data_IF_878843463961
#
_entry.id   IF_878843463961
#
_cell.length_a   1.000
_cell.length_b   1.000
_cell.length_c   1.000
_cell.angle_alpha   90.00
_cell.angle_beta   90.00
_cell.angle_gamma   90.00
#
_symmetry.space_group_name_H-M   'P 1'
#
loop_
_entity.id
_entity.type
_entity.pdbx_description
1 polymer ?
#
# COMPACT_ATOMS: atom_id res chain seq x y z
N UNK A 1 4.95 -7.87 12.96
CA UNK A 1 3.68 -8.24 12.46
C UNK A 1 3.92 -9.94 12.46
N UNK A 2 4.86 -10.66 11.62
CA UNK A 2 5.07 -11.79 11.90
C UNK A 2 5.87 -12.78 13.45
N UNK A 3 6.42 -11.73 13.99
CA UNK A 3 7.27 -12.27 15.15
C UNK A 3 5.70 -11.70 16.50
N UNK A 4 5.17 -11.09 16.03
CA UNK A 4 4.12 -10.64 16.87
C UNK A 4 2.78 -11.73 16.44
N UNK A 5 2.89 -12.91 15.82
CA UNK A 5 1.87 -13.42 15.85
C UNK A 5 1.06 -13.73 14.75
N UNK A 6 1.34 -12.21 14.17
CA UNK A 6 0.16 -12.20 12.84
C UNK A 6 0.29 -13.07 11.80
N UNK A 7 -0.97 -13.34 10.68
CA UNK A 7 -0.57 -14.14 10.07
C UNK A 7 -0.89 -12.82 8.72
N UNK A 8 0.60 -12.74 8.03
CA UNK A 8 0.75 -12.02 6.68
C UNK A 8 0.52 -12.46 5.53
N UNK A 9 -0.03 -11.79 4.34
CA UNK A 9 -0.54 -11.85 3.03
C UNK A 9 0.67 -11.00 2.74
N UNK A 10 1.51 -11.30 1.57
CA UNK A 10 2.52 -10.04 0.87
C UNK A 10 1.78 -10.40 -0.61
N UNK A 11 1.35 -9.18 -1.18
CA UNK A 11 1.43 -8.83 -2.40
C UNK A 11 1.52 -8.81 -3.76
N UNK A 12 2.41 -9.74 -4.70
CA UNK A 12 3.46 -9.67 -5.42
C UNK A 12 3.20 -10.06 -6.61
N UNK A 13 3.77 -9.13 -7.81
CA UNK A 13 3.47 -9.50 -9.12
C UNK A 13 4.45 -10.27 -9.37
N UNK A 14 5.05 -11.27 -8.50
CA UNK A 14 6.32 -12.23 -8.99
C UNK A 14 6.79 -12.96 -7.75
N UNK A 15 5.91 -14.29 -7.35
CA UNK A 15 5.65 -15.06 -6.47
C UNK A 15 7.25 -16.02 -6.12
N UNK A 16 7.86 -15.99 -6.96
CA UNK A 16 9.08 -16.37 -6.81
C UNK A 16 9.95 -15.50 -6.55
N UNK A 17 9.86 -14.25 -6.12
CA UNK A 17 11.08 -13.15 -5.76
C UNK A 17 11.82 -13.90 -4.65
N UNK A 18 12.94 -14.21 -4.36
CA UNK A 18 13.68 -14.72 -3.35
C UNK A 18 13.75 -13.99 -1.73
N UNK A 19 13.22 -12.40 -2.23
CA UNK A 19 13.21 -11.64 -0.66
C UNK A 19 12.43 -11.79 0.16
N UNK A 20 11.32 -12.31 -0.64
CA UNK A 20 10.07 -12.96 0.18
C UNK A 20 9.99 -14.06 0.22
N UNK A 21 10.69 -15.23 -0.22
CA UNK A 21 10.42 -16.58 -0.16
C UNK A 21 11.63 -17.13 0.73
N UNK A 22 12.52 -16.25 1.11
CA UNK A 22 13.72 -16.67 1.90
C UNK A 22 13.08 -16.12 3.61
N UNK A 23 12.39 -15.00 3.47
CA UNK A 23 11.72 -15.09 5.14
C UNK A 23 11.33 -16.61 5.61
N UNK A 24 10.96 -17.48 5.28
CA UNK A 24 10.48 -18.61 5.48
C UNK A 24 9.55 -18.82 6.60
N UNK A 25 9.42 -17.62 6.81
CA UNK A 25 8.11 -18.06 8.04
C UNK A 25 6.78 -18.39 8.28
N UNK A 26 6.40 -19.28 9.15
CA UNK A 26 4.60 -20.11 8.76
C UNK A 26 3.62 -19.19 8.66
N UNK A 27 3.79 -17.98 9.23
CA UNK A 27 2.77 -17.18 9.22
C UNK A 27 2.50 -16.18 7.65
N UNK A 28 3.50 -16.15 7.13
CA UNK A 28 4.39 -15.33 5.60
C UNK A 28 3.06 -16.42 4.90
N UNK A 29 1.85 -16.19 3.99
CA UNK A 29 1.84 -16.17 2.78
C UNK A 29 2.05 -15.19 1.79
N UNK A 30 2.73 -15.71 0.70
CA UNK A 30 2.93 -15.00 -0.78
C UNK A 30 1.69 -15.26 -1.61
N UNK A 31 1.07 -13.71 -2.37
CA UNK A 31 -0.41 -13.75 -2.86
C UNK A 31 0.46 -13.26 -4.33
N UNK A 32 -0.10 -14.17 -5.03
CA UNK A 32 0.70 -13.76 -6.72
C UNK A 32 -0.14 -12.72 -7.19
N UNK A 33 -0.29 -11.33 -7.56
CA UNK A 33 -0.82 -10.25 -8.37
C UNK A 33 -0.49 -9.02 -8.29
N UNK A 34 -1.41 -8.35 -8.96
CA UNK A 34 -1.29 -6.63 -9.26
C UNK A 34 -1.97 -5.57 -8.75
N UNK A 35 -1.49 -4.25 -8.41
CA UNK A 35 -2.30 -3.67 -7.99
C UNK A 35 -3.15 -2.85 -8.81
N UNK A 36 -2.95 -2.64 -10.24
CA UNK A 36 -3.63 -2.62 -11.29
C UNK A 36 -4.23 -3.41 -11.77
N UNK A 37 -4.70 -4.84 -11.05
CA UNK A 37 -5.75 -5.84 -11.28
C UNK A 37 -6.44 -6.01 -9.83
N UNK A 38 -7.80 -5.62 -10.67
CA UNK A 38 -8.89 -6.06 -9.31
C UNK A 38 -8.94 -7.47 -8.84
N UNK A 39 -8.75 -8.09 -9.68
CA UNK A 39 -9.43 -9.42 -9.27
C UNK A 39 -8.12 -9.95 -8.11
N UNK A 40 -6.82 -9.24 -8.67
CA UNK A 40 -5.68 -9.22 -7.54
C UNK A 40 -6.10 -8.89 -6.27
N UNK A 41 -6.84 -7.73 -6.13
CA UNK A 41 -6.55 -6.95 -5.18
C UNK A 41 -7.58 -7.88 -4.13
N UNK A 42 -8.88 -7.91 -4.47
CA UNK A 42 -9.97 -8.74 -3.89
C UNK A 42 -9.51 -9.92 -3.18
N UNK A 43 -8.95 -10.75 -4.30
CA UNK A 43 -8.31 -12.38 -3.71
C UNK A 43 -7.49 -11.93 -3.05
N UNK A 44 -6.50 -10.57 -2.81
CA UNK A 44 -5.39 -10.87 -1.67
C UNK A 44 -5.75 -9.94 -0.21
N UNK A 45 -7.49 -8.81 -0.61
CA UNK A 45 -8.03 -8.77 0.45
C UNK A 45 -9.34 -9.50 1.42
N UNK A 46 -9.51 -10.68 0.57
CA UNK A 46 -10.73 -11.59 1.08
C UNK A 46 -10.22 -12.52 2.64
N UNK A 47 -11.37 -11.49 3.44
CA UNK A 47 -10.98 -12.46 4.90
C UNK A 47 -10.08 -11.78 5.75
N UNK A 48 -8.96 -10.54 5.44
CA UNK A 48 -8.76 -9.96 5.80
C UNK A 48 -9.00 -8.85 6.98
N UNK A 49 -8.41 -8.63 8.00
CA UNK A 49 -8.98 -7.30 8.82
C UNK A 49 -7.77 -6.36 8.51
N UNK A 50 -7.23 -6.04 8.39
CA UNK A 50 -6.42 -4.52 7.97
C UNK A 50 -5.38 -4.93 6.94
N UNK A 51 -5.25 -3.88 5.91
CA UNK A 51 -3.63 -3.42 5.06
C UNK A 51 -2.82 -2.76 5.03
N UNK A 52 -1.46 -2.83 5.26
CA UNK A 52 -0.56 -1.58 4.74
C UNK A 52 -0.53 -1.49 3.35
N UNK A 53 -0.89 -0.25 3.37
CA UNK A 53 -1.18 0.07 1.46
C UNK A 53 0.28 1.15 1.55
N UNK A 54 0.73 0.80 0.50
CA UNK A 54 1.88 1.88 -0.46
C UNK A 54 1.76 1.50 -1.97
N UNK A 55 1.70 2.87 -2.46
CA UNK A 55 2.14 2.22 -3.87
C UNK A 55 3.44 3.00 -4.73
N UNK A 56 3.72 1.90 -5.85
CA UNK A 56 5.09 2.37 -5.89
C UNK A 56 4.97 3.89 -7.15
N UNK A 57 6.31 4.74 -6.74
CA UNK A 57 5.66 5.86 -7.57
C UNK A 57 6.37 5.55 -9.11
N UNK A 58 5.54 5.36 -9.97
CA UNK A 58 5.13 5.30 -11.00
C UNK A 58 5.62 6.44 -12.12
N UNK A 59 7.12 6.25 -12.35
CA UNK A 59 8.20 8.22 -13.20
C UNK A 59 7.56 8.09 -14.55
N UNK A 60 6.85 9.07 -14.67
CA UNK A 60 6.23 9.97 -15.59
C UNK A 60 4.48 9.33 -15.65
N UNK A 61 4.06 8.61 -14.66
CA UNK A 61 2.70 8.45 -14.69
C UNK A 61 2.06 8.08 -13.38
N UNK A 62 1.76 9.18 -12.88
CA UNK A 62 1.42 9.29 -11.64
C UNK A 62 0.02 9.16 -11.30
N UNK A 63 -0.74 9.11 -12.51
CA UNK A 63 -2.14 8.95 -12.40
C UNK A 63 -2.42 7.30 -11.92
N UNK A 64 -1.57 6.15 -12.69
CA UNK A 64 -1.64 4.78 -12.11
C UNK A 64 -1.47 4.92 -10.37
N UNK A 65 -0.49 5.52 -9.68
CA UNK A 65 -0.60 5.71 -8.23
C UNK A 65 -2.35 6.30 -7.82
N UNK A 66 -2.77 6.97 -8.04
CA UNK A 66 -4.12 7.53 -8.03
C UNK A 66 -4.95 6.55 -8.10
N UNK A 67 -4.94 6.12 -9.42
CA UNK A 67 -5.75 5.00 -9.36
C UNK A 67 -5.53 3.36 -8.66
N UNK A 68 -4.39 3.17 -8.20
CA UNK A 68 -4.29 2.16 -7.49
C UNK A 68 -4.80 2.38 -5.82
N UNK A 69 -4.04 3.44 -5.38
CA UNK A 69 -4.82 4.09 -4.52
C UNK A 69 -6.36 4.10 -4.54
N UNK A 70 -7.12 4.82 -5.10
CA UNK A 70 -8.85 5.01 -5.04
C UNK A 70 -8.99 3.20 -5.29
N UNK A 71 -8.44 2.04 -6.03
CA UNK A 71 -8.95 1.11 -6.38
C UNK A 71 -9.11 0.24 -4.92
N UNK A 72 -7.55 0.64 -4.16
CA UNK A 72 -7.73 -0.29 -3.17
C UNK A 72 -8.37 -0.24 -2.24
N UNK A 73 -8.79 1.28 -2.02
CA UNK A 73 -9.57 2.13 -1.38
C UNK A 73 -11.51 1.31 -1.03
N UNK A 74 -11.20 1.46 -2.33
CA UNK A 74 -12.84 0.87 -2.99
C UNK A 74 -13.36 -0.49 -2.59
N UNK A 75 -12.04 -1.35 -3.01
CA UNK A 75 -12.39 -3.09 -3.26
C UNK A 75 -11.96 -3.57 -0.99
N UNK A 76 -11.58 -2.39 -0.41
CA UNK A 76 -11.05 -2.62 0.94
C UNK A 76 -12.64 -2.25 1.70
N UNK A 77 -13.02 -1.32 1.17
CA UNK A 77 -14.78 -1.47 1.88
C UNK A 77 -15.67 -2.32 1.32
N UNK A 78 -15.56 -2.79 0.16
CA UNK A 78 -16.27 -4.03 -0.88
C UNK A 78 -15.67 -5.53 0.24
N UNK A 79 -14.83 -5.63 0.76
CA UNK A 79 -13.90 -6.67 1.20
C UNK A 79 -14.46 -6.33 2.88
N UNK A 80 -14.74 -5.49 3.21
CA UNK A 80 -15.10 -5.32 4.54
C UNK A 80 -13.73 -5.15 5.63
N UNK A 81 -12.87 -4.77 5.42
CA UNK A 81 -11.51 -4.35 5.72
C UNK A 81 -11.60 -3.17 6.53
N UNK A 82 -11.40 -3.90 7.56
CA UNK A 82 -11.49 -2.92 9.64
C UNK A 82 -10.49 -1.36 9.81
N UNK A 83 -9.20 -1.80 8.89
CA UNK A 83 -8.33 -1.24 9.52
C UNK A 83 -7.18 -0.98 8.29
N UNK A 84 -6.86 0.27 7.80
CA UNK A 84 -5.61 0.86 6.58
C UNK A 84 -4.70 1.33 7.05
N UNK A 85 -3.73 0.96 6.98
CA UNK A 85 -2.73 1.80 7.51
C UNK A 85 -1.71 2.10 6.09
N UNK A 86 -1.88 3.40 5.77
CA UNK A 86 -1.92 4.20 4.27
C UNK A 86 -0.32 4.86 5.12
N UNK A 87 1.14 4.77 3.93
CA UNK A 87 2.36 5.12 4.08
C UNK A 87 1.82 6.41 2.71
N UNK A 88 2.11 7.72 3.29
CA UNK A 88 2.23 8.51 2.00
C UNK A 88 3.71 9.37 2.07
N UNK A 89 3.67 10.57 2.50
CA UNK A 89 4.84 11.31 2.42
C UNK A 89 5.06 12.61 3.35
N UNK A 90 5.88 12.81 3.91
CA UNK A 90 5.82 14.39 4.70
C UNK A 90 5.57 15.44 3.74
N UNK A 91 4.55 16.55 4.20
CA UNK A 91 4.07 17.48 4.18
C UNK A 91 2.95 17.47 3.12
N UNK A 92 2.40 15.95 2.62
CA UNK A 92 0.71 15.64 2.23
C UNK A 92 -0.02 16.48 2.86
N UNK A 93 -1.05 17.31 2.35
CA UNK A 93 -1.97 18.07 2.95
C UNK A 93 -1.43 19.14 4.15
N UNK A 94 -0.32 19.64 3.85
CA UNK A 94 0.43 20.82 4.18
C UNK A 94 1.18 21.75 3.06
N UNK A 95 -0.04 22.34 2.38
CA UNK A 95 0.51 23.45 1.32
C UNK A 95 1.15 23.47 0.32
N UNK A 96 1.70 21.60 0.30
CA UNK A 96 2.61 21.24 -0.74
C UNK A 96 2.28 20.95 -1.78
N UNK A 97 2.45 21.49 -3.14
CA UNK A 97 2.52 21.21 -4.53
C UNK A 97 3.09 20.36 -5.19
N UNK A 98 2.91 19.89 -6.29
CA UNK A 98 3.70 19.01 -6.81
C UNK A 98 3.19 17.81 -7.65
N UNK A 99 2.74 17.19 -8.41
CA UNK A 99 2.22 15.92 -9.13
C UNK A 99 2.06 14.65 -8.01
N UNK A 100 2.99 14.52 -7.57
CA UNK A 100 2.97 12.87 -6.44
C UNK A 100 2.08 13.37 -5.04
N UNK A 101 2.60 14.54 -4.67
CA UNK A 101 2.60 15.33 -3.24
C UNK A 101 0.35 15.54 -3.64
N UNK A 102 -0.30 16.12 -4.76
CA UNK A 102 -0.89 16.14 -4.91
C UNK A 102 -1.96 14.81 -5.55
N UNK A 103 -1.32 13.84 -5.93
CA UNK A 103 -1.95 12.63 -5.86
C UNK A 103 -2.47 11.96 -4.31
N UNK A 104 -1.03 11.66 -3.96
CA UNK A 104 -1.27 11.30 -2.17
C UNK A 104 -1.97 11.26 -1.35
N UNK A 105 -2.58 13.13 -1.79
CA UNK A 105 -3.51 14.07 -1.13
C UNK A 105 -4.78 13.78 -1.42
N UNK A 106 -4.77 13.59 -2.70
CA UNK A 106 -6.62 13.09 -2.90
C UNK A 106 -6.55 11.45 -2.22
N UNK A 107 -5.57 10.90 -2.39
CA UNK A 107 -5.88 9.49 -1.78
C UNK A 107 -5.99 9.36 -0.27
N UNK A 108 -5.32 10.38 0.29
CA UNK A 108 -5.38 10.17 1.79
C UNK A 108 -6.74 11.18 1.91
N UNK A 109 -7.11 11.66 1.33
CA UNK A 109 -8.85 12.30 1.56
C UNK A 109 -9.62 11.70 1.21
N UNK A 110 -9.91 10.57 0.25
CA UNK A 110 -10.50 9.64 0.06
C UNK A 110 -10.80 8.89 0.87
N UNK A 111 -9.41 8.34 1.61
CA UNK A 111 -9.70 7.41 2.76
C UNK A 111 -10.08 7.93 3.88
N UNK A 112 -9.78 9.29 3.91
CA UNK A 112 -10.70 10.23 5.42
C UNK A 112 -12.36 10.12 5.15
N UNK A 113 -12.55 10.00 3.89
CA UNK A 113 -13.85 10.11 3.81
C UNK A 113 -14.57 8.60 3.69
N UNK A 114 -13.95 7.67 3.98
CA UNK A 114 -13.78 6.01 3.38
C UNK A 114 -14.44 5.70 5.07
N UNK A 115 -15.30 4.46 5.16
CA UNK A 115 -15.84 4.26 6.47
C UNK A 115 -14.69 3.05 6.96
N UNK A 116 -13.86 3.12 6.58
CA UNK A 116 -12.51 2.24 7.09
C UNK A 116 -11.80 3.37 7.91
N UNK A 117 -11.61 2.37 9.38
CA UNK A 117 -11.00 3.07 10.44
C UNK A 117 -8.78 3.41 9.54
N UNK A 118 -8.79 4.45 9.60
CA UNK A 118 -7.43 4.69 9.36
C UNK A 118 -6.29 5.14 10.13
N UNK A 119 -4.75 4.73 9.46
CA UNK A 119 -3.89 5.28 9.93
C UNK A 119 -3.19 5.89 8.90
N UNK A 120 -2.69 7.24 8.91
CA UNK A 120 -1.68 7.87 7.76
C UNK A 120 -0.25 7.85 8.71
N UNK A 121 0.65 7.03 7.88
CA UNK A 121 1.85 7.50 8.23
C UNK A 121 2.66 8.30 7.42
N UNK A 122 2.94 9.26 7.19
CA UNK A 122 3.87 10.46 6.74
C UNK A 122 5.46 10.29 6.72
N UNK A 123 6.39 9.55 6.39
CA UNK A 123 7.99 9.75 6.22
C UNK A 123 8.55 10.53 5.91
N UNK A 124 9.32 10.92 6.26
CA UNK A 124 10.27 11.95 5.67
C UNK A 124 10.75 11.43 4.30
N UNK A 125 11.97 11.96 3.99
CA UNK A 125 13.32 11.38 2.92
C UNK A 125 13.88 10.17 3.97
N UNK A 126 13.93 9.17 2.88
CA UNK A 126 14.20 7.99 3.93
C UNK A 126 15.94 7.81 3.61
N UNK A 127 16.52 7.38 4.79
CA UNK A 127 18.05 7.39 4.56
C UNK A 127 18.91 6.44 3.72
N UNK A 128 18.14 5.11 3.57
CA UNK A 128 17.79 4.30 2.69
C UNK A 128 18.59 5.08 0.82
N UNK A 129 18.00 6.02 0.52
CA UNK A 129 18.02 6.76 -0.65
C UNK A 129 19.10 6.95 -0.68
N UNK A 130 20.11 8.03 0.30
CA UNK A 130 21.73 8.12 0.31
C UNK A 130 22.65 6.83 -0.36
N UNK A 131 22.25 5.80 -0.07
CA UNK A 131 22.92 4.32 -0.38
C UNK A 131 22.89 3.96 -1.73
N UNK A 132 21.40 4.97 -2.92
CA UNK A 132 21.07 4.09 -3.81
C UNK A 132 21.80 5.15 -5.10
N UNK A 133 23.03 6.01 -5.22
CA UNK A 133 24.01 6.52 -5.81
C UNK A 133 25.49 6.10 -5.96
N UNK A 134 25.79 4.66 -6.49
CA UNK A 134 27.20 4.52 -6.11
C UNK A 134 26.57 3.89 -7.75
#
# INVERSE_FOLDING_TARGET
MLEDGWYVSALTRNKNNRKLSDIGHPHLSIVEGDLSDNVSLQSAMKGKYGLYSIQPIVKDDVSEELRQGMKIIEIAEQENIQHIVYSTAGGVNRNRTGPHFEVLAKIENRLMESNINATVIKPSFFMDNFFTHC
#
